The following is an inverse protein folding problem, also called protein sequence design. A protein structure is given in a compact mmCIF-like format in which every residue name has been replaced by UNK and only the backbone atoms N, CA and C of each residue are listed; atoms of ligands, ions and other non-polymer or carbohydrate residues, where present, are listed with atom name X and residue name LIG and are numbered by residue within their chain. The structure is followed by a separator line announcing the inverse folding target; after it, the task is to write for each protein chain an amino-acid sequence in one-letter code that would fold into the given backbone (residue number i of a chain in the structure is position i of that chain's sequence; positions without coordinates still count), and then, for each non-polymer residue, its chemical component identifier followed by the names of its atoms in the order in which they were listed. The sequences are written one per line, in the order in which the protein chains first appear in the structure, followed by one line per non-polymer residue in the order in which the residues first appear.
data_IF_145180963636
#
_entry.id   IF_145180963636
#
_cell.length_a   1.000
_cell.length_b   1.000
_cell.length_c   1.000
_cell.angle_alpha   90.00
_cell.angle_beta   90.00
_cell.angle_gamma   90.00
#
_symmetry.space_group_name_H-M   'P 1'
#
loop_
_entity.id
_entity.type
_entity.pdbx_description
1 polymer ?
#
# COMPACT_ATOMS: atom_id res chain seq x y z
N UNK A 1 -27.14 12.48 8.11
CA UNK A 1 -26.28 11.61 8.28
C UNK A 1 -24.45 11.89 7.86
N UNK A 2 -23.70 12.05 8.68
CA UNK A 2 -22.50 12.59 7.87
C UNK A 2 -22.26 12.39 6.65
N UNK A 3 -21.10 13.28 6.13
CA UNK A 3 -20.86 13.06 4.48
C UNK A 3 -19.47 11.46 4.57
N UNK A 4 -18.81 12.00 5.81
CA UNK A 4 -17.54 11.10 6.14
C UNK A 4 -17.58 10.57 7.44
N UNK A 5 -17.30 9.03 7.51
CA UNK A 5 -16.62 8.40 8.60
C UNK A 5 -15.49 8.37 8.61
N UNK A 6 -14.67 9.11 9.53
CA UNK A 6 -13.03 8.70 9.73
C UNK A 6 -13.07 7.51 10.81
N UNK A 7 -12.30 6.41 10.63
CA UNK A 7 -12.25 5.53 11.30
C UNK A 7 -10.71 5.15 11.37
N UNK A 8 -9.96 5.18 12.72
CA UNK A 8 -9.42 5.27 13.65
C UNK A 8 -9.47 3.86 14.11
N UNK A 9 -8.46 2.74 14.08
CA UNK A 9 -8.32 1.72 14.64
C UNK A 9 -7.00 1.93 16.02
N UNK A 10 -7.30 1.39 17.21
CA UNK A 10 -6.10 1.89 18.12
C UNK A 10 -5.87 0.58 19.00
N UNK A 11 -4.54 0.56 18.68
CA UNK A 11 -4.25 -0.27 20.17
C UNK A 11 -2.52 -0.23 20.85
N UNK A 12 -2.75 0.23 22.22
CA UNK A 12 -1.33 0.46 22.70
C UNK A 12 -0.84 1.64 22.05
N UNK A 13 -1.24 2.87 21.52
CA UNK A 13 -0.85 3.82 20.68
C UNK A 13 -0.83 5.21 21.67
N UNK A 14 -0.90 5.03 23.33
CA UNK A 14 -0.81 6.28 23.99
C UNK A 14 0.22 7.31 23.45
N UNK A 15 1.32 7.16 23.17
CA UNK A 15 2.57 7.77 22.51
C UNK A 15 2.29 9.08 21.65
N UNK A 16 1.27 8.86 20.71
CA UNK A 16 0.94 9.34 19.11
C UNK A 16 -0.60 9.64 19.13
N UNK A 17 -1.42 9.04 19.94
CA UNK A 17 -2.51 8.94 19.99
C UNK A 17 -3.14 10.51 20.12
N UNK A 18 -3.00 11.34 20.96
CA UNK A 18 -3.47 12.41 20.87
C UNK A 18 -3.19 13.53 19.74
N UNK A 19 -1.58 13.62 19.19
CA UNK A 19 -1.50 13.96 17.90
C UNK A 19 -2.65 14.00 16.85
N UNK A 20 -2.28 12.34 16.32
CA UNK A 20 -3.27 11.37 15.37
C UNK A 20 -4.79 12.28 15.69
N UNK A 21 -5.39 12.13 16.91
CA UNK A 21 -6.82 12.91 17.17
C UNK A 21 -7.18 14.31 17.07
N UNK A 22 -6.11 14.89 17.37
CA UNK A 22 -5.87 16.11 16.87
C UNK A 22 -5.79 16.44 15.65
N UNK A 23 -4.60 15.72 14.60
CA UNK A 23 -4.90 16.46 13.39
C UNK A 23 -6.31 16.30 12.38
N UNK A 24 -7.31 15.20 13.14
CA UNK A 24 -8.70 15.07 12.66
C UNK A 24 -9.65 15.77 13.41
N UNK A 25 -9.16 16.50 14.65
CA UNK A 25 -10.11 17.28 15.01
C UNK A 25 -10.36 18.85 14.68
N UNK A 26 -8.94 19.12 13.75
CA UNK A 26 -8.73 20.17 12.68
C UNK A 26 -8.86 20.22 12.09
N UNK A 27 -9.62 19.10 11.34
CA UNK A 27 -10.45 19.43 9.94
C UNK A 27 -10.54 20.32 9.37
N UNK A 28 -10.42 21.32 7.71
CA UNK A 28 -11.37 22.08 7.72
C UNK A 28 -12.86 21.60 6.82
N UNK A 29 -13.09 20.39 6.17
CA UNK A 29 -13.86 19.82 6.23
C UNK A 29 -14.16 19.10 7.51
N UNK A 30 -15.84 19.61 7.98
CA UNK A 30 -16.27 19.77 9.43
C UNK A 30 -17.33 17.97 9.28
N UNK A 31 -18.31 17.84 7.79
CA UNK A 31 -19.28 17.17 7.78
C UNK A 31 -18.69 15.69 8.26
N UNK A 32 -18.49 15.09 9.29
CA UNK A 32 -17.87 14.06 9.51
C UNK A 32 -18.51 13.31 10.94
N UNK A 33 -18.64 12.18 11.18
CA UNK A 33 -18.38 11.32 12.47
C UNK A 33 -16.85 10.78 12.49
N UNK A 34 -16.06 10.60 13.70
CA UNK A 34 -15.07 10.35 14.08
C UNK A 34 -15.08 9.09 14.92
N UNK A 35 -15.17 7.79 14.33
CA UNK A 35 -15.09 6.89 15.04
C UNK A 35 -14.03 6.17 15.40
N UNK A 36 -13.53 6.13 16.47
CA UNK A 36 -12.32 5.54 16.99
C UNK A 36 -12.66 4.46 17.75
N UNK A 37 -11.90 3.57 17.51
CA UNK A 37 -12.17 1.82 17.95
C UNK A 37 -10.80 1.47 18.37
N UNK A 38 -11.33 0.94 20.00
CA UNK A 38 -10.11 0.35 20.52
C UNK A 38 -9.95 -0.73 20.60
N UNK A 39 -8.85 -1.88 20.44
CA UNK A 39 -8.83 -2.87 20.65
C UNK A 39 -8.46 -3.61 21.17
N UNK A 40 -8.62 -3.42 22.67
CA UNK A 40 -8.42 -3.91 24.22
C UNK A 40 -7.25 -3.48 24.81
N UNK A 41 -7.11 -1.68 24.42
CA UNK A 41 -5.19 -1.24 24.69
C UNK A 41 -5.53 -1.81 26.17
N UNK A 42 -4.06 -1.80 26.53
CA UNK A 42 -3.70 -1.74 27.75
C UNK A 42 -3.01 -1.11 28.58
N UNK A 43 -2.66 0.31 27.75
CA UNK A 43 -1.89 1.36 28.14
C UNK A 43 -2.69 2.40 28.03
N UNK A 44 -2.06 4.03 28.63
CA UNK A 44 -3.69 4.97 28.74
C UNK A 44 -4.21 5.23 27.01
N UNK A 45 -3.89 4.79 26.20
CA UNK A 45 -4.61 5.18 24.96
C UNK A 45 -6.19 5.49 25.54
N UNK A 46 -6.86 4.51 26.15
CA UNK A 46 -8.25 4.57 26.65
C UNK A 46 -8.65 5.99 26.99
N UNK A 47 -7.52 6.00 28.28
CA UNK A 47 -7.98 7.45 28.98
C UNK A 47 -7.99 8.81 27.88
N UNK A 48 -7.00 8.77 27.24
CA UNK A 48 -6.84 9.46 26.27
C UNK A 48 -7.74 9.93 25.31
N UNK A 49 -8.28 8.93 24.94
CA UNK A 49 -9.89 8.97 23.68
C UNK A 49 -10.85 9.92 24.62
N UNK A 50 -10.92 9.12 25.95
CA UNK A 50 -11.90 9.80 26.73
C UNK A 50 -12.27 10.93 27.71
N UNK A 51 -10.76 11.36 27.03
CA UNK A 51 -10.75 12.96 27.45
C UNK A 51 -11.10 14.04 26.33
N UNK A 52 -11.35 13.54 25.04
CA UNK A 52 -11.80 14.79 24.23
C UNK A 52 -13.25 14.46 23.95
N UNK A 53 -14.16 15.69 24.50
CA UNK A 53 -15.23 16.19 24.24
C UNK A 53 -15.98 16.30 23.06
N UNK A 54 -15.19 16.03 21.97
CA UNK A 54 -15.67 16.67 20.88
C UNK A 54 -16.97 16.18 20.29
N UNK A 55 -18.20 16.30 19.76
CA UNK A 55 -19.27 15.52 20.14
C UNK A 55 -19.59 14.56 18.43
N UNK A 56 -17.79 15.50 17.49
CA UNK A 56 -18.00 13.94 16.32
C UNK A 56 -17.58 12.82 16.52
N UNK A 57 -16.53 12.68 18.08
CA UNK A 57 -16.07 11.49 18.36
C UNK A 57 -17.15 10.53 18.33
N UNK A 58 -16.97 9.18 17.88
CA UNK A 58 -18.36 7.89 18.58
C UNK A 58 -17.03 6.84 19.14
N UNK A 59 -16.97 6.67 19.94
CA UNK A 59 -15.93 5.92 20.77
C UNK A 59 -16.60 3.79 20.91
N UNK A 60 -15.71 3.12 20.71
CA UNK A 60 -15.96 1.77 20.80
C UNK A 60 -14.76 1.28 21.34
N UNK A 61 -15.13 0.31 21.80
CA UNK A 61 -13.91 -0.70 22.66
C UNK A 61 -14.24 -2.55 22.55
N UNK A 62 -13.48 -2.81 21.81
CA UNK A 62 -13.65 -4.24 21.73
C UNK A 62 -13.62 -5.11 23.41
N UNK A 63 -14.16 -6.16 23.54
CA UNK A 63 -14.09 -6.68 24.92
C UNK A 63 -12.65 -7.95 24.93
N UNK A 64 -12.02 -7.84 23.49
CA UNK A 64 -10.88 -8.08 23.79
C UNK A 64 -9.95 -8.05 22.48
N UNK A 65 -9.15 -8.07 22.24
CA UNK A 65 -7.95 -7.73 21.06
C UNK A 65 -8.74 -8.59 19.98
N UNK A 66 -8.98 -8.53 19.06
CA UNK A 66 -9.64 -9.19 17.76
C UNK A 66 -8.56 -8.86 16.45
N UNK A 67 -7.35 -7.88 16.64
CA UNK A 67 -6.74 -7.97 15.70
C UNK A 67 -7.07 -6.77 13.99
N UNK A 68 -6.28 -5.99 13.96
CA UNK A 68 -6.25 -4.51 12.71
C UNK A 68 -7.24 -5.25 11.94
N UNK A 69 -7.49 -6.03 10.95
CA UNK A 69 -8.23 -6.92 10.16
C UNK A 69 -9.83 -6.58 10.72
N UNK A 70 -10.12 -7.31 12.15
CA UNK A 70 -11.66 -7.25 12.32
C UNK A 70 -12.07 -6.16 13.07
N UNK A 71 -10.92 -5.33 13.69
CA UNK A 71 -11.36 -3.81 14.14
C UNK A 71 -11.44 -2.96 13.21
N UNK A 72 -11.06 -2.98 12.00
CA UNK A 72 -11.34 -1.98 10.81
C UNK A 72 -12.62 -2.99 10.23
N UNK A 73 -12.93 -3.92 10.20
CA UNK A 73 -14.31 -4.67 9.59
C UNK A 73 -15.20 -4.42 10.58
N UNK A 74 -15.34 -4.47 11.66
CA UNK A 74 -16.10 -3.57 12.91
C UNK A 74 -16.34 -2.04 12.59
N UNK A 75 -15.40 -1.33 12.34
CA UNK A 75 -15.43 0.09 11.87
C UNK A 75 -16.55 0.38 10.76
N UNK A 76 -16.04 -0.33 9.64
CA UNK A 76 -16.84 -0.27 8.41
C UNK A 76 -18.03 -0.66 9.29
N UNK A 77 -18.96 -1.53 9.27
CA UNK A 77 -20.03 -1.72 9.90
C UNK A 77 -20.81 -0.62 10.77
N UNK A 78 -19.81 -0.58 11.55
CA UNK A 78 -20.55 1.00 12.61
C UNK A 78 -20.35 2.54 11.95
N UNK A 79 -19.80 2.36 10.62
CA UNK A 79 -19.65 3.56 9.85
C UNK A 79 -21.04 4.37 9.65
N UNK A 80 -21.22 5.16 9.77
CA UNK A 80 -22.75 5.48 9.46
C UNK A 80 -22.84 6.16 7.93
N UNK A 81 -21.54 6.48 7.43
CA UNK A 81 -21.78 7.34 6.07
C UNK A 81 -20.86 6.00 4.81
N UNK A 82 -21.24 6.85 4.11
CA UNK A 82 -20.83 5.63 2.85
C UNK A 82 -19.47 5.71 2.44
N UNK A 83 -18.78 7.04 2.54
CA UNK A 83 -17.10 7.46 2.41
C UNK A 83 -16.01 7.18 3.67
N UNK A 84 -15.65 6.41 4.06
CA UNK A 84 -14.78 5.98 4.99
C UNK A 84 -13.18 6.87 4.75
N UNK A 85 -13.00 7.36 5.88
CA UNK A 85 -11.47 7.89 5.05
C UNK A 85 -10.73 6.96 6.40
N UNK A 86 -9.73 6.71 6.10
CA UNK A 86 -8.48 6.06 6.84
C UNK A 86 -7.69 6.46 7.18
N UNK A 87 -7.53 6.35 9.18
CA UNK A 87 -6.32 6.93 9.64
C UNK A 87 -5.92 5.71 11.01
N UNK A 88 -4.26 5.87 10.94
CA UNK A 88 -3.36 5.35 11.89
C UNK A 88 -3.46 6.43 13.00
N UNK A 89 -3.26 5.72 14.56
CA UNK A 89 -3.24 5.96 15.62
C UNK A 89 -2.02 6.30 15.74
N UNK A 90 -0.97 6.68 14.91
CA UNK A 90 0.15 7.64 15.39
C UNK A 90 0.69 8.61 14.06
N UNK A 91 -0.25 8.40 12.91
CA UNK A 91 0.61 9.46 12.05
C UNK A 91 -0.71 10.65 11.95
N UNK A 92 -0.08 11.91 11.48
CA UNK A 92 -0.66 12.75 11.23
C UNK A 92 -1.49 13.45 10.01
N UNK A 93 -2.53 13.75 10.52
CA UNK A 93 -4.28 14.55 8.50
C UNK A 93 -3.33 15.76 8.64
N UNK A 94 -3.18 16.73 7.55
CA UNK A 94 -2.68 17.59 7.33
C UNK A 94 -4.52 18.45 7.10
N UNK A 95 -4.88 19.01 7.95
CA UNK A 95 -5.73 20.17 7.80
C UNK A 95 -6.69 20.06 7.00
N UNK A 96 -6.19 19.80 5.53
CA UNK A 96 -7.06 20.52 4.41
C UNK A 96 -7.49 18.93 3.32
N UNK A 97 -6.96 17.63 4.21
CA UNK A 97 -6.65 16.61 3.62
C UNK A 97 -8.48 16.33 3.06
N UNK A 98 -8.90 15.77 4.32
CA UNK A 98 -10.68 15.57 3.86
C UNK A 98 -11.12 16.38 3.49
N UNK A 99 -11.11 17.58 3.14
CA UNK A 99 -11.87 18.41 2.43
C UNK A 99 -11.18 18.78 0.76
N UNK A 100 -9.47 17.98 0.37
CA UNK A 100 -9.48 18.04 -0.90
C UNK A 100 -9.60 16.75 -1.59
N UNK A 101 -9.38 15.56 -0.52
CA UNK A 101 -9.77 14.31 -1.18
C UNK A 101 -11.31 14.11 -1.69
N UNK A 102 -12.34 14.96 -0.30
CA UNK A 102 -13.54 14.95 -0.66
C UNK A 102 -14.12 15.24 -2.07
N UNK A 103 -13.41 16.71 -2.64
CA UNK A 103 -13.79 17.39 -3.64
C UNK A 103 -13.35 17.00 -4.89
N UNK A 104 -11.48 15.67 -4.36
CA UNK A 104 -11.59 14.98 -5.53
C UNK A 104 -12.70 13.78 -6.10
N UNK A 105 -13.00 13.27 -4.65
CA UNK A 105 -14.02 12.11 -4.93
C UNK A 105 -15.44 13.09 -5.89
N UNK A 106 -15.94 13.87 -5.37
CA UNK A 106 -17.07 14.43 -6.28
C UNK A 106 -17.05 14.42 -8.09
N UNK A 107 -15.17 14.74 -8.26
CA UNK A 107 -14.74 14.95 -9.88
C UNK A 107 -14.75 13.45 -10.35
N UNK A 108 -14.49 12.20 -9.31
CA UNK A 108 -14.38 10.90 -10.18
C UNK A 108 -15.15 9.76 -9.35
N UNK A 109 -16.52 10.11 -9.74
CA UNK A 109 -17.84 9.43 -9.67
C UNK A 109 -17.70 7.83 -9.50
N UNK A 110 -16.49 7.34 -10.35
CA UNK A 110 -16.52 5.90 -10.95
C UNK A 110 -15.33 5.71 -10.21
N UNK A 111 -14.54 5.94 -8.76
CA UNK A 111 -13.98 5.39 -8.05
C UNK A 111 -14.25 5.11 -6.93
N UNK A 112 -13.99 4.27 -6.36
CA UNK A 112 -14.13 3.26 -5.29
C UNK A 112 -13.06 3.54 -4.08
N UNK A 113 -11.74 3.96 -4.31
CA UNK A 113 -10.42 4.19 -3.01
C UNK A 113 -9.79 5.80 -3.70
N UNK A 114 -9.83 6.35 -3.02
CA UNK A 114 -8.89 7.57 -3.64
C UNK A 114 -8.04 7.64 -1.86
N UNK A 115 -6.23 7.64 -2.70
CA UNK A 115 -5.48 7.81 -1.95
C UNK A 115 -5.55 9.15 -1.96
N UNK A 116 -3.84 9.36 -1.25
CA UNK A 116 -3.11 10.67 -1.43
C UNK A 116 -1.19 10.53 -1.32
N UNK A 117 -0.77 11.26 -1.64
CA UNK A 117 0.95 11.39 -1.69
C UNK A 117 1.15 11.60 -0.12
N UNK A 118 2.17 11.06 0.69
CA UNK A 118 2.37 11.20 2.19
C UNK A 118 4.16 11.69 1.69
N UNK A 119 4.26 12.13 3.28
CA UNK A 119 5.74 12.37 3.99
C UNK A 119 6.11 11.42 4.81
N UNK A 120 6.56 10.67 4.71
CA UNK A 120 7.31 9.59 6.24
C UNK A 120 8.05 10.53 6.60
N UNK A 121 7.71 10.38 7.93
CA UNK A 121 8.46 10.88 9.22
C UNK A 121 9.05 9.98 9.99
N UNK A 122 10.30 9.93 11.01
CA UNK A 122 10.89 9.38 11.78
C UNK A 122 9.47 8.98 13.33
N UNK A 123 10.63 9.00 14.21
CA UNK A 123 9.31 8.37 15.44
C UNK A 123 9.42 10.53 15.80
N UNK A 124 10.20 10.78 15.76
CA UNK A 124 10.37 12.26 16.56
C UNK A 124 10.31 13.38 16.07
N UNK A 125 9.45 13.02 14.19
CA UNK A 125 8.93 13.69 13.48
C UNK A 125 9.71 14.43 12.65
N UNK A 126 11.25 13.67 12.26
CA UNK A 126 12.26 14.33 11.21
C UNK A 126 11.63 13.99 9.96
N UNK A 127 12.17 14.40 9.35
CA UNK A 127 12.18 13.76 7.72
C UNK A 127 12.75 13.03 6.74
N UNK A 128 12.05 11.92 5.96
CA UNK A 128 12.65 10.92 6.20
C UNK A 128 12.46 10.95 4.45
N UNK A 129 11.25 11.07 3.90
CA UNK A 129 11.41 10.73 2.49
C UNK A 129 9.63 11.53 1.99
N UNK A 130 9.56 11.87 1.09
CA UNK A 130 8.51 12.03 0.48
C UNK A 130 7.96 10.54 -0.59
N UNK A 131 6.79 9.91 -1.03
CA UNK A 131 6.29 8.89 -1.73
C UNK A 131 4.68 9.81 -2.42
N UNK A 132 5.42 9.51 -3.79
CA UNK A 132 4.84 9.87 -4.95
C UNK A 132 4.69 8.92 -6.18
N UNK A 133 3.30 8.43 -5.94
CA UNK A 133 2.82 7.83 -6.57
C UNK A 133 1.38 7.73 -7.56
N UNK A 134 1.79 7.43 -9.05
CA UNK A 134 0.81 7.51 -9.86
C UNK A 134 -0.59 6.67 -9.79
N UNK A 135 -1.98 6.65 -10.05
CA UNK A 135 -2.85 6.14 -10.24
C UNK A 135 -2.72 5.01 -11.07
N UNK A 136 -2.51 5.90 -12.07
CA UNK A 136 -2.37 5.23 -13.60
C UNK A 136 -1.45 3.80 -13.75
N UNK A 137 -0.96 3.59 -12.82
CA UNK A 137 -0.29 2.35 -12.43
C UNK A 137 -0.24 1.50 -11.34
N UNK A 138 -1.64 1.85 -10.39
CA UNK A 138 -2.17 0.89 -9.54
C UNK A 138 -2.66 -0.38 -10.08
N UNK A 139 -3.49 -0.26 -10.90
CA UNK A 139 -3.65 -1.93 -11.44
C UNK A 139 -2.65 -2.82 -11.66
N UNK A 140 -1.40 -2.62 -12.17
CA UNK A 140 -0.44 -3.07 -12.55
C UNK A 140 0.57 -3.79 -11.22
N UNK A 141 0.81 -2.64 -10.51
CA UNK A 141 2.22 -2.53 -9.67
C UNK A 141 1.17 -3.06 -8.36
N UNK A 142 -0.43 -2.50 -8.15
CA UNK A 142 -0.77 -3.96 -6.72
C UNK A 142 -0.60 -5.14 -7.06
N UNK A 143 -0.34 -5.72 -8.52
CA UNK A 143 -0.06 -6.84 -8.33
C UNK A 143 1.51 -7.38 -8.04
N UNK A 144 1.94 -6.84 -7.55
CA UNK A 144 3.27 -6.90 -7.02
C UNK A 144 3.76 -6.06 -5.67
N UNK A 145 3.50 -5.11 -5.53
CA UNK A 145 3.60 -4.21 -4.05
C UNK A 145 2.24 -3.33 -4.02
N UNK A 146 2.01 -3.14 -2.71
CA UNK A 146 1.34 -2.05 -2.22
C UNK A 146 2.16 -1.02 -2.24
N UNK A 147 1.42 0.13 -2.98
CA UNK A 147 1.58 1.29 -3.19
C UNK A 147 1.05 2.30 -2.81
N UNK A 148 -0.07 2.06 -1.85
CA UNK A 148 -1.09 2.87 -1.19
C UNK A 148 -0.68 2.52 -0.04
N UNK A 149 -0.58 3.75 0.85
CA UNK A 149 -0.63 4.17 2.25
C UNK A 149 -1.87 3.94 2.72
N UNK A 150 -1.81 2.82 3.83
CA UNK A 150 -3.47 2.38 4.25
C UNK A 150 -3.92 4.11 5.00
N UNK A 151 -3.14 4.67 5.79
CA UNK A 151 -3.79 5.73 6.69
C UNK A 151 -4.24 7.36 6.05
N UNK A 152 -3.90 6.80 4.03
CA UNK A 152 -4.44 8.40 3.08
C UNK A 152 -5.40 8.00 2.59
N UNK A 153 -5.82 6.84 2.45
CA UNK A 153 -7.34 6.21 1.79
C UNK A 153 -8.50 7.19 2.26
N UNK A 154 -9.32 7.55 1.50
CA UNK A 154 -11.14 7.11 1.30
C UNK A 154 -11.54 6.35 0.75
N UNK A 155 -12.24 5.73 0.99
CA UNK A 155 -12.97 4.37 0.08
C UNK A 155 -14.41 4.55 0.03
N UNK A 156 -15.02 4.01 -0.99
CA UNK A 156 -16.24 3.58 -0.12
C UNK A 156 -16.57 2.15 0.02
N UNK A 157 -17.84 2.28 1.12
CA UNK A 157 -18.09 1.63 1.88
C UNK A 157 -18.98 -0.01 1.30
N UNK A 158 -19.59 0.64 0.23
CA UNK A 158 -20.30 -0.38 -0.60
C UNK A 158 -19.32 -1.07 -1.17
N UNK A 159 -18.58 -0.62 -1.41
CA UNK A 159 -17.16 -1.17 -2.39
C UNK A 159 -16.31 -2.01 -1.60
N UNK A 160 -15.93 -1.68 -0.35
CA UNK A 160 -15.10 -2.30 -0.09
C UNK A 160 -16.13 -3.56 0.95
N UNK A 161 -17.50 -3.19 0.81
CA UNK A 161 -18.09 -4.73 1.48
C UNK A 161 -18.23 -5.64 -0.08
N UNK A 162 -18.35 -5.03 -0.60
CA UNK A 162 -18.74 -5.96 -2.54
C UNK A 162 -17.49 -6.64 -2.27
N UNK A 163 -16.14 -6.72 -2.20
CA UNK A 163 -15.16 -7.53 -2.30
C UNK A 163 -14.32 -8.51 -0.89
N UNK A 164 -15.14 -8.47 0.24
CA UNK A 164 -15.17 -9.04 1.41
C UNK A 164 -14.62 -8.28 2.32
N UNK A 165 -14.36 -7.00 2.43
CA UNK A 165 -14.03 -6.30 3.63
C UNK A 165 -12.18 -7.06 3.91
N UNK A 166 -11.66 -6.61 4.82
CA UNK A 166 -10.35 -7.15 5.51
C UNK A 166 -10.25 -8.64 5.29
N UNK A 167 -10.01 -9.55 5.07
CA UNK A 167 -9.64 -10.78 4.61
C UNK A 167 -9.26 -11.45 5.19
N UNK A 168 -7.57 -11.14 5.64
CA UNK A 168 -6.00 -11.73 5.58
C UNK A 168 -6.02 -10.98 7.16
N UNK A 169 -5.22 -11.98 8.37
CA UNK A 169 -4.66 -11.14 9.57
C UNK A 169 -3.36 -9.94 9.34
N UNK A 170 -2.81 -10.15 7.94
CA UNK A 170 -1.83 -9.55 8.30
C UNK A 170 -1.33 -9.16 6.46
N UNK A 171 -1.02 -7.86 6.09
CA UNK A 171 -0.96 -6.92 4.95
C UNK A 171 -2.30 -7.10 4.61
N UNK A 172 -3.07 -6.68 4.94
CA UNK A 172 -4.71 -6.64 5.08
C UNK A 172 -4.86 -5.95 4.12
N UNK A 173 -4.36 -4.20 4.16
CA UNK A 173 -4.81 -3.40 3.26
C UNK A 173 -4.02 -3.71 1.77
N UNK A 174 -3.11 -4.40 1.39
CA UNK A 174 -2.45 -5.04 0.28
C UNK A 174 -3.51 -5.58 -0.58
N UNK A 175 -4.18 -7.37 0.77
CA UNK A 175 -5.27 -7.61 0.17
C UNK A 175 -6.70 -6.99 -0.49
N UNK A 176 -6.53 -6.35 0.20
CA UNK A 176 -7.84 -5.18 -0.01
C UNK A 176 -8.16 -4.33 -1.14
N UNK A 177 -6.90 -4.06 -1.52
CA UNK A 177 -6.49 -2.93 -2.34
C UNK A 177 -6.89 -3.39 -3.52
N UNK A 178 -5.34 -4.96 -3.36
CA UNK A 178 -5.90 -5.47 -4.80
C UNK A 178 -6.93 -5.81 -5.39
N UNK A 179 -7.89 -6.35 -4.19
CA UNK A 179 -9.11 -6.88 -4.33
C UNK A 179 -10.03 -5.46 -5.13
N UNK A 180 -9.97 -4.59 -4.63
CA UNK A 180 -10.96 -3.66 -5.09
C UNK A 180 -10.49 -2.92 -6.63
N UNK A 181 -8.92 -3.25 -7.26
CA UNK A 181 -8.51 -3.40 -8.46
C UNK A 181 -9.17 -3.87 -9.61
N UNK A 182 -9.98 -5.10 -9.64
CA UNK A 182 -10.77 -6.30 -9.79
C UNK A 182 -11.65 -5.81 -10.27
N UNK A 183 -12.03 -4.79 -9.73
CA UNK A 183 -14.09 -4.50 -10.07
C UNK A 183 -14.10 -3.15 -9.68
N UNK A 184 -12.96 -1.67 -9.41
CA UNK A 184 -13.06 -0.89 -9.31
C UNK A 184 -11.80 0.05 -9.44
N UNK A 185 -12.33 1.44 -9.89
CA UNK A 185 -11.35 2.31 -10.12
C UNK A 185 -10.73 2.80 -8.74
N UNK A 186 -9.36 2.99 -8.82
CA UNK A 186 -8.70 3.50 -7.51
C UNK A 186 -7.93 4.90 -8.26
N UNK A 187 -7.97 6.13 -7.31
CA UNK A 187 -7.47 7.32 -7.81
C UNK A 187 -6.14 7.26 -6.59
N UNK A 188 -5.16 8.24 -7.06
CA UNK A 188 -4.66 9.03 -6.03
C UNK A 188 -4.63 10.45 -6.59
N UNK A 189 -4.92 11.55 -5.40
CA UNK A 189 -4.59 12.84 -5.42
C UNK A 189 -3.32 13.22 -5.24
N UNK A 190 -2.84 14.10 -6.16
CA UNK A 190 -1.20 14.61 -6.28
C UNK A 190 -0.92 15.26 -5.61
N UNK A 191 -0.84 15.56 -4.45
CA UNK A 191 -0.66 16.06 -2.87
C UNK A 191 -0.61 15.32 -1.91
N UNK A 192 0.28 16.11 -1.01
CA UNK A 192 1.00 15.09 0.56
C UNK A 192 0.34 16.18 1.35
N UNK A 193 -0.50 15.24 1.91
CA UNK A 193 -1.84 15.16 2.79
C UNK A 193 -1.76 14.66 3.96
N UNK A 194 -0.24 14.18 4.17
CA UNK A 194 -0.51 12.92 5.45
C UNK A 194 1.11 13.02 5.85
N UNK A 195 1.59 13.30 7.07
CA UNK A 195 2.60 12.77 7.74
C UNK A 195 2.54 11.22 8.04
N UNK A 196 2.69 9.86 7.57
CA UNK A 196 3.08 8.54 7.85
C UNK A 196 4.42 8.66 8.38
N UNK A 197 3.53 8.11 10.00
CA UNK A 197 5.15 7.97 11.15
C UNK A 197 5.75 6.46 11.26
N UNK A 198 6.81 6.67 10.84
CA UNK A 198 7.77 4.97 10.91
C UNK A 198 8.62 5.24 12.36
N UNK A 199 7.82 4.28 13.02
CA UNK A 199 8.83 3.71 14.45
C UNK A 199 8.80 2.39 14.54
N UNK A 200 9.94 2.40 15.93
CA UNK A 200 10.45 1.11 16.79
C UNK A 200 9.56 0.25 16.53
N UNK A 201 8.23 0.15 16.96
CA UNK A 201 6.97 -0.76 17.47
C UNK A 201 6.22 -0.52 15.85
N UNK A 202 6.21 -0.56 14.60
CA UNK A 202 5.91 -0.52 13.28
C UNK A 202 6.06 -2.07 13.11
N UNK A 203 4.45 -2.71 12.96
CA UNK A 203 4.40 -3.64 13.38
C UNK A 203 4.99 -4.80 11.80
N UNK A 204 4.61 -4.33 10.72
CA UNK A 204 5.34 -4.84 9.51
C UNK A 204 6.77 -4.76 9.23
N UNK A 205 7.29 -3.73 10.30
CA UNK A 205 9.37 -3.13 9.96
C UNK A 205 9.74 -4.46 11.03
N UNK A 206 9.19 -4.23 12.37
CA UNK A 206 9.63 -4.75 13.80
C UNK A 206 9.34 -5.90 14.03
N UNK A 207 7.93 -5.56 14.79
CA UNK A 207 7.50 -6.59 15.63
C UNK A 207 6.81 -8.31 14.98
N UNK A 208 6.16 -8.04 13.68
CA UNK A 208 5.74 -9.18 12.68
C UNK A 208 6.88 -9.66 11.59
N UNK A 209 7.75 -9.06 11.11
CA UNK A 209 8.48 -8.81 10.24
C UNK A 209 8.37 -10.19 9.24
N UNK A 210 8.20 -11.54 10.16
CA UNK A 210 8.60 -12.93 9.31
C UNK A 210 7.16 -13.31 9.20
N UNK A 211 6.00 -12.53 9.94
CA UNK A 211 4.66 -13.11 9.42
C UNK A 211 4.31 -12.14 8.20
N UNK A 212 3.93 -11.04 8.32
CA UNK A 212 4.58 -10.04 6.96
C UNK A 212 4.67 -10.23 5.75
N UNK A 213 6.42 -10.68 5.61
CA UNK A 213 6.91 -11.36 4.79
C UNK A 213 6.06 -12.61 4.06
N UNK A 214 5.79 -13.38 4.95
CA UNK A 214 5.11 -14.40 4.69
C UNK A 214 3.97 -14.50 3.79
N UNK A 215 2.93 -13.60 4.32
CA UNK A 215 1.73 -13.01 4.18
C UNK A 215 1.92 -12.39 2.63
N UNK A 216 2.51 -11.39 2.80
CA UNK A 216 2.81 -10.91 1.30
C UNK A 216 3.09 -11.60 0.01
N UNK A 217 4.18 -12.72 0.48
CA UNK A 217 4.49 -13.92 -0.35
C UNK A 217 3.09 -14.73 -0.64
N UNK A 218 3.00 -15.02 -0.03
CA UNK A 218 1.21 -15.62 -0.45
C UNK A 218 0.47 -14.54 -0.91
N UNK A 219 0.26 -13.26 -0.56
CA UNK A 219 -0.57 -12.77 -1.09
C UNK A 219 0.16 -12.66 -2.73
N UNK A 220 1.22 -11.84 -3.34
CA UNK A 220 1.81 -12.02 -4.35
C UNK A 220 1.15 -13.29 -5.20
N UNK A 221 1.48 -14.60 -4.76
CA UNK A 221 1.16 -16.03 -5.25
C UNK A 221 -0.21 -15.87 -5.40
N UNK A 222 -1.07 -15.67 -5.12
CA UNK A 222 -2.75 -15.68 -5.09
C UNK A 222 -2.97 -14.66 -6.19
N UNK A 223 -2.32 -13.09 -6.30
CA UNK A 223 -2.50 -12.24 -7.22
C UNK A 223 -2.22 -12.81 -8.70
N UNK A 224 -0.53 -13.63 -8.65
CA UNK A 224 -0.43 -14.02 -10.35
C UNK A 224 -1.28 -15.56 -10.23
N UNK A 225 -1.79 -16.04 -9.21
CA UNK A 225 -3.16 -17.20 -9.87
C UNK A 225 -4.16 -16.54 -10.30
N UNK A 226 -4.55 -15.75 -10.10
CA UNK A 226 -5.91 -15.32 -10.48
C UNK A 226 -5.64 -14.68 -12.22
N UNK A 227 -4.16 -14.32 -12.95
CA UNK A 227 -3.98 -13.94 -14.09
C UNK A 227 -3.80 -15.07 -14.63
N UNK A 228 -3.04 -16.50 -13.84
CA UNK A 228 -2.10 -17.06 -14.76
C UNK A 228 -2.91 -18.75 -14.70
N UNK A 229 -3.87 -19.00 -13.56
CA UNK A 229 -4.29 -19.98 -12.89
C UNK A 229 -4.00 -20.58 -11.66
N UNK A 230 -4.77 -21.36 -11.33
CA UNK A 230 -4.39 -21.80 -9.90
C UNK A 230 -3.87 -22.82 -9.58
N UNK A 231 -2.89 -24.10 -10.44
CA UNK A 231 -1.98 -24.06 -10.51
C UNK A 231 -0.69 -23.54 -10.58
N UNK A 232 -0.52 -22.33 -11.30
CA UNK A 232 0.45 -21.54 -11.14
C UNK A 232 1.75 -21.93 -9.74
N UNK A 233 3.08 -22.10 -9.85
CA UNK A 233 4.10 -21.62 -8.86
C UNK A 233 5.12 -20.88 -9.63
N UNK A 234 5.93 -20.23 -8.29
CA UNK A 234 7.38 -20.07 -9.00
C UNK A 234 7.94 -19.54 -7.87
N UNK A 235 9.12 -20.01 -8.10
CA UNK A 235 10.66 -19.87 -6.90
C UNK A 235 10.19 -18.47 -6.12
N UNK A 236 10.03 -18.99 -4.93
CA UNK A 236 9.98 -18.07 -3.75
C UNK A 236 10.66 -16.82 -4.02
N UNK A 237 12.06 -17.35 -4.15
CA UNK A 237 13.18 -15.85 -4.42
C UNK A 237 12.95 -15.26 -5.38
N UNK A 238 12.03 -15.35 -6.58
CA UNK A 238 11.35 -14.53 -7.86
C UNK A 238 10.47 -13.82 -7.19
N UNK A 239 9.27 -14.65 -6.32
CA UNK A 239 8.19 -13.36 -5.68
C UNK A 239 9.04 -12.11 -5.10
N UNK A 240 10.71 -12.54 -4.24
CA UNK A 240 10.96 -11.94 -3.10
C UNK A 240 11.56 -10.86 -4.44
N UNK A 241 12.15 -10.87 -5.48
CA UNK A 241 12.84 -10.10 -6.27
C UNK A 241 11.55 -9.09 -6.92
N UNK A 242 10.25 -9.69 -7.46
CA UNK A 242 9.98 -9.27 -7.93
C UNK A 242 8.45 -7.99 -6.99
N UNK A 243 9.18 -8.07 -5.22
CA UNK A 243 8.75 -7.17 -4.29
C UNK A 243 10.14 -5.84 -3.91
N UNK A 244 10.96 -6.32 -4.90
CA UNK A 244 12.13 -5.16 -5.01
C UNK A 244 13.08 -5.79 -3.30
N UNK A 245 12.73 -7.42 -3.24
CA UNK A 245 14.18 -8.25 -2.13
C UNK A 245 14.75 -8.32 -2.78
N UNK A 246 16.16 -8.28 -3.47
CA UNK A 246 16.97 -8.89 -4.01
C UNK A 246 17.57 -9.75 -3.57
N UNK A 247 17.92 -9.51 -2.70
CA UNK A 247 19.24 -10.16 -1.96
C UNK A 247 19.34 -11.83 -2.26
N UNK A 248 18.23 -12.47 -2.25
CA UNK A 248 18.15 -13.39 -2.73
C UNK A 248 18.64 -14.18 -3.56
N UNK A 249 18.56 -13.43 -4.86
CA UNK A 249 19.01 -13.33 -6.34
C UNK A 249 20.27 -13.29 -6.35
N UNK A 250 20.81 -12.53 -5.59
CA UNK A 250 22.25 -11.50 -5.30
C UNK A 250 22.77 -12.67 -5.00
N UNK A 251 22.69 -12.78 -3.77
CA UNK A 251 23.46 -13.70 -2.82
C UNK A 251 24.38 -15.02 -4.24
N UNK A 252 23.43 -15.34 -4.73
CA UNK A 252 23.65 -16.50 -5.51
C UNK A 252 24.10 -16.21 -7.08
N UNK A 253 24.38 -15.07 -7.19
CA UNK A 253 25.37 -14.29 -8.37
C UNK A 253 25.48 -14.96 -9.66
N UNK A 254 23.84 -15.88 -10.06
CA UNK A 254 23.83 -16.60 -10.75
C UNK A 254 22.90 -15.51 -11.77
N UNK A 255 23.51 -15.46 -13.06
CA UNK A 255 23.17 -14.36 -14.00
C UNK A 255 21.60 -15.28 -14.98
N UNK A 256 21.85 -16.44 -14.48
CA UNK A 256 20.75 -17.62 -15.39
C UNK A 256 19.24 -17.35 -14.63
N UNK A 257 19.54 -17.40 -13.31
CA UNK A 257 18.33 -17.16 -12.40
C UNK A 257 17.67 -15.79 -12.79
N UNK A 258 18.41 -15.00 -12.78
CA UNK A 258 18.03 -13.61 -13.03
C UNK A 258 17.35 -13.42 -14.18
N UNK A 259 18.32 -13.85 -15.18
CA UNK A 259 17.19 -13.72 -16.37
C UNK A 259 16.18 -14.63 -16.49
N UNK A 260 15.39 -15.67 -15.89
CA UNK A 260 14.81 -17.01 -15.61
C UNK A 260 13.57 -15.76 -14.86
N UNK A 261 14.03 -15.14 -13.84
CA UNK A 261 13.07 -14.31 -13.31
C UNK A 261 12.34 -12.91 -13.83
N UNK A 262 13.49 -12.80 -14.42
CA UNK A 262 13.01 -11.40 -15.12
C UNK A 262 11.77 -11.74 -16.71
N UNK A 263 11.75 -13.09 -16.95
CA UNK A 263 11.15 -13.72 -18.02
C UNK A 263 9.70 -14.01 -17.47
N UNK A 264 9.90 -14.55 -15.96
CA UNK A 264 8.65 -14.60 -15.22
C UNK A 264 7.80 -13.42 -15.33
N UNK A 265 8.56 -12.60 -15.11
CA UNK A 265 7.65 -10.90 -14.97
C UNK A 265 7.15 -10.88 -16.34
N UNK A 266 8.11 -10.83 -17.38
CA UNK A 266 7.16 -10.76 -18.85
C UNK A 266 5.98 -11.34 -19.19
N UNK A 267 6.85 -12.69 -18.64
CA UNK A 267 5.02 -13.51 -18.62
C UNK A 267 3.93 -12.74 -18.08
N UNK A 268 3.78 -12.84 -16.62
CA UNK A 268 3.04 -12.31 -15.45
C UNK A 268 2.58 -11.00 -16.41
N UNK A 269 3.07 -10.05 -17.09
CA UNK A 269 3.29 -8.65 -17.42
C UNK A 269 2.19 -9.17 -18.69
N UNK A 270 2.73 -9.84 -19.83
CA UNK A 270 1.63 -10.29 -20.75
C UNK A 270 0.03 -10.64 -20.19
N UNK A 271 -0.14 -11.37 -19.23
CA UNK A 271 -1.10 -11.71 -18.60
C UNK A 271 -1.85 -10.90 -17.78
N UNK A 272 -1.75 -10.07 -17.15
CA UNK A 272 -2.15 -9.06 -17.03
C UNK A 272 -2.69 -7.62 -17.91
N UNK A 273 -1.51 -7.68 -19.28
CA UNK A 273 -2.27 -7.53 -20.00
C UNK A 273 -3.05 -7.76 -20.73
N UNK A 274 -3.32 -8.91 -20.80
CA UNK A 274 -4.43 -9.52 -21.36
C UNK A 274 -5.92 -10.35 -21.06
N UNK A 275 -6.04 -9.55 -19.43
CA UNK A 275 -7.06 -9.63 -18.28
C UNK A 275 -7.79 -8.60 -18.86
N UNK A 276 -9.36 -9.00 -19.21
CA UNK A 276 -10.37 -8.17 -18.98
C UNK A 276 -10.59 -7.74 -17.54
N UNK A 277 -10.62 -6.40 -17.68
CA UNK A 277 -10.55 -5.17 -16.20
C UNK A 277 -11.44 -3.80 -16.44
N UNK A 278 -11.72 -3.34 -15.88
CA UNK A 278 -12.08 -1.77 -15.85
C UNK A 278 -11.25 -0.88 -15.32
N UNK A 279 -9.64 -1.38 -14.97
CA UNK A 279 -8.62 -0.73 -15.18
C UNK A 279 -7.96 -0.97 -15.91
N UNK A 280 -8.08 -1.45 -17.18
CA UNK A 280 -7.28 -1.98 -18.15
C UNK A 280 -7.02 -0.98 -19.26
N UNK A 281 -5.83 -0.27 -18.89
CA UNK A 281 -4.96 0.82 -19.83
C UNK A 281 -3.72 -0.12 -20.20
N UNK A 282 -3.66 -0.20 -21.41
CA UNK A 282 -2.98 -0.96 -22.35
C UNK A 282 -1.55 -0.21 -22.22
N UNK A 283 -1.50 1.35 -22.40
CA UNK A 283 -0.21 2.10 -22.29
C UNK A 283 0.23 2.42 -21.20
N UNK A 284 -0.50 2.19 -19.63
CA UNK A 284 -0.03 2.45 -18.32
C UNK A 284 0.00 1.40 -18.34
N UNK A 285 0.06 0.03 -18.47
CA UNK A 285 0.66 -1.23 -18.48
C UNK A 285 1.95 -1.66 -18.96
N UNK A 286 1.83 -1.48 -20.16
CA UNK A 286 2.96 -1.41 -20.40
C UNK A 286 4.37 -0.58 -20.30
N UNK A 287 4.20 0.68 -19.55
CA UNK A 287 4.99 1.86 -19.22
C UNK A 287 5.63 0.69 -17.80
N UNK A 288 4.23 0.60 -17.12
CA UNK A 288 4.68 0.36 -15.51
C UNK A 288 5.24 -1.32 -15.84
N UNK A 289 5.13 -2.22 -16.57
CA UNK A 289 5.78 -3.32 -16.94
C UNK A 289 7.30 -2.50 -17.11
N UNK A 290 7.57 -1.57 -18.19
CA UNK A 290 8.74 -1.45 -18.48
C UNK A 290 9.89 -0.80 -17.70
N UNK A 291 8.91 -0.13 -16.58
CA UNK A 291 9.88 0.48 -15.93
C UNK A 291 9.87 -0.49 -14.51
N UNK A 292 9.52 -1.27 -13.87
CA UNK A 292 9.18 -2.62 -13.21
C UNK A 292 10.54 -3.36 -13.57
N UNK A 293 10.45 -3.68 -14.61
CA UNK A 293 11.64 -4.45 -15.86
C UNK A 293 12.86 -3.38 -15.53
N UNK A 294 12.76 -2.06 -15.76
CA UNK A 294 14.59 -1.56 -16.26
C UNK A 294 14.66 -1.74 -14.66
N UNK A 295 14.08 -1.32 -13.28
CA UNK A 295 14.52 -0.82 -12.13
C UNK A 295 15.09 -1.95 -11.79
N UNK A 296 14.88 -3.29 -11.91
CA UNK A 296 15.13 -4.87 -11.48
C UNK A 296 16.36 -4.36 -12.01
N UNK A 297 16.46 -4.55 -13.84
CA UNK A 297 18.15 -4.58 -14.45
C UNK A 297 18.68 -3.74 -13.82
N UNK A 298 18.58 -2.53 -13.77
CA UNK A 298 19.64 -1.14 -13.00
C UNK A 298 20.53 -1.70 -12.11
N UNK A 299 19.33 -2.40 -10.93
CA UNK A 299 19.39 -2.92 -9.55
C UNK A 299 20.66 -4.23 -9.36
N UNK A 300 20.38 -5.02 -10.36
CA UNK A 300 21.55 -5.72 -10.81
C UNK A 300 22.95 -5.76 -11.16
N UNK A 301 22.74 -4.79 -12.16
CA UNK A 301 23.77 -4.30 -13.11
C UNK A 301 24.95 -3.55 -12.27
N UNK A 302 24.00 -2.68 -11.19
CA UNK A 302 25.33 -2.07 -10.10
C UNK A 302 25.49 -2.81 -9.47
N UNK A 303 25.07 -3.96 -8.36
CA UNK A 303 25.65 -4.61 -7.87
C UNK A 303 26.44 -6.24 -8.15
N UNK A 304 26.14 -6.45 -9.55
CA UNK A 304 27.04 -7.67 -10.07
C UNK A 304 28.30 -7.05 -10.08
N UNK A 305 29.48 -8.02 -10.20
CA UNK A 305 30.41 -7.74 -11.02
C UNK A 305 30.08 -7.49 -12.06
N UNK A 306 31.22 -6.30 -12.93
CA UNK A 306 31.41 -5.67 -14.16
C UNK A 306 30.81 -6.73 -15.30
N UNK A 307 31.68 -7.81 -15.27
CA UNK A 307 31.85 -9.07 -16.14
C UNK A 307 30.26 -9.59 -16.43
N UNK A 308 29.65 -10.21 -14.79
CA UNK A 308 28.31 -10.68 -14.97
C UNK A 308 27.14 -9.52 -15.17
N UNK A 309 27.71 -8.19 -14.80
CA UNK A 309 26.32 -7.14 -15.12
C UNK A 309 26.26 -7.46 -16.95
N UNK A 310 27.60 -7.33 -17.21
CA UNK A 310 28.02 -7.35 -18.64
C UNK A 310 26.79 -8.52 -19.22
N UNK A 311 27.50 -10.06 -18.97
CA UNK A 311 26.81 -10.70 -19.70
C UNK A 311 25.25 -10.92 -19.28
N UNK A 312 24.49 -9.96 -17.97
CA UNK A 312 23.39 -9.88 -17.92
C UNK A 312 22.58 -9.10 -19.09
N UNK A 313 23.18 -7.99 -19.63
CA UNK A 313 22.82 -6.75 -20.27
C UNK A 313 22.97 -7.58 -21.92
N UNK A 314 23.79 -8.62 -22.45
CA UNK A 314 23.44 -9.42 -23.47
C UNK A 314 22.51 -10.23 -23.69
N UNK A 315 22.35 -11.25 -22.50
CA UNK A 315 21.25 -12.22 -22.75
C UNK A 315 19.57 -12.22 -22.84
N UNK A 316 19.83 -10.28 -22.00
CA UNK A 316 18.35 -9.47 -21.97
C UNK A 316 18.27 -9.04 -23.35
N UNK A 317 19.62 -8.57 -23.94
CA UNK A 317 19.47 -7.97 -25.30
C UNK A 317 19.34 -6.44 -25.28
N UNK A 318 19.86 -5.61 -24.11
CA UNK A 318 20.27 -4.47 -23.56
C UNK A 318 21.11 -3.67 -24.31
N UNK A 319 21.38 -4.40 -25.86
CA UNK A 319 22.35 -3.20 -26.49
C UNK A 319 22.61 -1.81 -26.26
N UNK A 320 21.79 -1.32 -25.92
CA UNK A 320 21.20 0.56 -25.73
C UNK A 320 22.54 0.79 -24.30
N UNK A 321 22.01 0.05 -23.58
CA UNK A 321 22.64 0.07 -21.99
C UNK A 321 24.30 0.08 -22.34
N UNK A 322 24.58 -0.85 -22.69
CA UNK A 322 25.94 -1.87 -23.02
C UNK A 322 26.41 -0.18 -23.56
N UNK A 323 25.70 0.24 -25.00
CA UNK A 323 27.07 1.44 -25.48
C UNK A 323 26.95 2.66 -24.54
N UNK A 324 25.76 2.72 -23.83
CA UNK A 324 25.95 4.25 -22.73
C UNK A 324 27.45 3.92 -21.84
N UNK A 325 27.57 2.47 -21.10
CA UNK A 325 28.93 1.85 -20.47
C UNK A 325 29.44 1.74 -20.84
N UNK A 326 29.70 1.76 -22.41
CA UNK A 326 30.58 1.94 -23.05
C UNK A 326 31.76 3.41 -22.79
N UNK A 327 30.35 3.64 -23.20
CA UNK A 327 30.29 5.67 -23.74
C UNK A 327 31.50 5.97 -22.84
N UNK A 328 30.37 5.93 -21.08
CA UNK A 328 31.06 6.60 -19.93
C UNK A 328 31.89 6.07 -19.47
N UNK A 329 32.43 4.83 -19.89
CA UNK A 329 33.25 4.17 -18.70
C UNK A 329 32.98 4.09 -17.33
N UNK A 330 31.63 4.03 -16.63
CA UNK A 330 30.62 3.33 -15.62
C UNK A 330 30.65 2.06 -15.47
#
# INVERSE_FOLDING_TARGET
MPTLTVLMPVYNADRFLAQAIDSILIQTFTDFEFLIIDDCSSDNSVNIIKSYTDARIRFYQNPKNLGISATLNKGIELASAQWIARMDSDDISYPNRLQKQYDFIKKRPDGALFSCWVKVIGQDGEFVMEEHYNSDYYYYNLTFICWIYHPCVIFSKIAVQQVGMYSVPYAEDFELFWQLTRKHKLYNLDQVLLDYRVTDQSLHKVLKKKEYKKAQQEQLLRNFRYYVGESYTIPERYIECLQHSFEPLLEKQSVSDIVKCLRELEFLSQKILNKENINRDVEAIKKAAFFKRKFIIDYFVKHLSSFKGLILLIRLGEFKEIKKRIKYRV
#
